data_IF_215531729167
#
_entry.id   IF_215531729167
#
_cell.length_a   1.000
_cell.length_b   1.000
_cell.length_c   1.000
_cell.angle_alpha   90.00
_cell.angle_beta   90.00
_cell.angle_gamma   90.00
#
_symmetry.space_group_name_H-M   'P 1'
#
loop_
_entity.id
_entity.type
_entity.pdbx_description
1 polymer ?
#
# COMPACT_ATOMS: atom_id res chain seq x y z
N UNK A 1 28.73 46.63 -9.52
CA UNK A 1 30.15 46.25 -8.93
C UNK A 1 29.73 46.76 -7.15
N UNK A 2 29.31 45.99 -6.74
CA UNK A 2 29.64 45.56 -5.03
C UNK A 2 29.37 44.14 -4.57
N UNK A 3 30.75 44.38 -3.86
CA UNK A 3 30.95 42.59 -2.70
C UNK A 3 30.86 43.20 -1.94
N UNK A 4 30.76 41.90 -1.16
CA UNK A 4 30.90 41.73 0.65
C UNK A 4 30.34 40.83 1.02
N UNK A 5 30.73 40.13 0.70
CA UNK A 5 31.70 39.26 1.95
C UNK A 5 31.09 38.14 3.10
N UNK A 6 31.01 36.88 3.04
CA UNK A 6 30.62 36.10 4.03
C UNK A 6 31.76 36.27 5.03
N UNK A 7 31.10 35.26 6.60
CA UNK A 7 31.45 34.26 7.48
C UNK A 7 30.51 33.73 8.00
N UNK A 8 31.68 32.60 8.46
CA UNK A 8 30.68 31.42 9.02
C UNK A 8 31.60 31.49 10.31
N UNK A 9 30.85 30.59 11.52
CA UNK A 9 31.24 30.10 12.57
C UNK A 9 31.03 28.79 13.19
N UNK A 10 32.22 28.08 12.65
CA UNK A 10 32.09 26.76 13.68
C UNK A 10 32.66 26.90 14.75
N UNK A 11 32.42 25.87 16.22
CA UNK A 11 33.33 25.86 17.17
C UNK A 11 33.69 24.47 17.68
N UNK A 12 34.64 24.18 18.27
CA UNK A 12 35.92 23.35 18.55
C UNK A 12 35.09 22.52 19.47
N UNK A 13 36.36 20.78 19.45
CA UNK A 13 36.29 19.86 20.33
C UNK A 13 36.66 20.67 21.47
N UNK A 14 36.47 19.80 22.47
CA UNK A 14 37.06 19.25 23.68
C UNK A 14 37.63 17.86 24.37
N UNK A 15 38.48 17.79 24.67
CA UNK A 15 38.95 16.00 25.07
C UNK A 15 39.88 16.23 26.45
N UNK A 16 40.14 15.31 26.94
CA UNK A 16 40.85 14.66 28.02
C UNK A 16 40.14 14.39 29.40
N UNK A 17 40.25 13.70 30.14
CA UNK A 17 41.26 12.55 30.24
C UNK A 17 40.89 11.37 31.68
N UNK A 18 40.84 10.23 31.32
CA UNK A 18 41.10 9.69 32.61
C UNK A 18 40.80 9.06 33.74
N UNK A 19 39.88 8.52 34.23
CA UNK A 19 40.50 7.71 35.68
C UNK A 19 40.08 6.26 35.67
N UNK A 20 41.03 5.56 35.69
CA UNK A 20 41.12 3.77 36.45
C UNK A 20 40.44 3.53 37.73
N UNK A 21 39.84 2.81 37.41
CA UNK A 21 40.12 1.28 38.65
C UNK A 21 38.73 0.51 39.03
N UNK A 22 38.69 -0.66 39.24
CA UNK A 22 39.45 -2.02 39.77
C UNK A 22 38.89 -3.25 39.36
N UNK A 23 39.25 -4.29 38.57
CA UNK A 23 38.94 -5.59 39.20
C UNK A 23 39.49 -6.75 40.40
N UNK A 24 38.79 -7.05 41.01
CA UNK A 24 39.24 -8.50 40.93
C UNK A 24 38.42 -9.78 40.82
N UNK A 25 39.38 -10.79 40.07
CA UNK A 25 38.75 -12.30 39.79
C UNK A 25 39.43 -13.29 40.72
N UNK A 26 38.59 -14.05 41.17
CA UNK A 26 39.16 -15.48 41.92
C UNK A 26 37.95 -16.33 42.45
N UNK A 27 37.30 -17.51 42.47
CA UNK A 27 38.32 -19.06 42.41
C UNK A 27 37.02 -19.89 42.81
N UNK A 28 38.03 -21.05 42.52
CA UNK A 28 37.43 -22.73 42.19
C UNK A 28 36.80 -23.61 43.51
N UNK A 29 36.08 -23.83 43.90
CA UNK A 29 36.32 -25.00 44.20
C UNK A 29 35.29 -26.02 44.36
N UNK A 30 35.02 -27.32 44.17
CA UNK A 30 34.35 -28.61 44.13
C UNK A 30 33.59 -29.07 45.26
N UNK A 31 32.48 -29.43 44.97
CA UNK A 31 31.21 -30.72 45.44
C UNK A 31 31.37 -31.21 46.54
N UNK A 32 30.00 -31.61 47.09
CA UNK A 32 29.38 -32.70 46.56
C UNK A 32 27.58 -33.31 46.71
N UNK A 33 27.17 -34.57 46.21
CA UNK A 33 26.31 -35.03 45.60
C UNK A 33 25.15 -35.53 47.18
N UNK A 34 24.42 -35.03 47.09
CA UNK A 34 22.89 -36.13 47.42
C UNK A 34 21.58 -36.37 46.59
N UNK A 35 21.27 -37.89 46.96
CA UNK A 35 21.04 -38.22 45.55
C UNK A 35 18.99 -38.42 46.31
N UNK A 36 18.28 -38.34 45.33
CA UNK A 36 16.51 -39.22 45.31
C UNK A 36 15.48 -38.29 46.17
N UNK A 37 15.01 -38.18 45.19
CA UNK A 37 13.21 -38.91 45.47
C UNK A 37 12.39 -38.90 43.92
N UNK A 38 12.65 -40.44 43.95
CA UNK A 38 11.02 -40.95 42.71
C UNK A 38 9.79 -40.64 43.17
N UNK A 39 9.20 -39.67 42.03
CA UNK A 39 7.74 -39.72 42.41
C UNK A 39 7.26 -41.28 41.44
N UNK A 40 6.45 -42.06 41.61
CA UNK A 40 5.75 -43.46 41.47
C UNK A 40 4.40 -42.63 40.20
N UNK A 41 4.80 -42.50 39.36
CA UNK A 41 3.06 -42.41 38.95
C UNK A 41 3.15 -43.68 38.00
N UNK A 42 1.95 -44.78 38.42
CA UNK A 42 1.22 -45.83 37.83
C UNK A 42 0.64 -45.18 36.45
N UNK A 43 1.28 -45.81 35.36
CA UNK A 43 0.41 -45.51 34.09
C UNK A 43 0.31 -47.32 33.25
N UNK A 44 -0.87 -47.35 33.55
CA UNK A 44 -1.79 -48.50 33.20
C UNK A 44 -2.32 -47.79 31.76
N UNK A 45 -2.04 -47.84 30.93
CA UNK A 45 -2.47 -48.25 29.44
C UNK A 45 -4.10 -47.95 29.24
N UNK A 46 -4.72 -47.62 28.36
CA UNK A 46 -5.53 -48.39 27.20
C UNK A 46 -5.56 -47.06 25.97
N UNK A 47 -6.00 -47.60 25.16
CA UNK A 47 -5.55 -46.19 23.52
C UNK A 47 -6.74 -45.80 22.87
N UNK A 48 -7.08 -44.69 22.63
CA UNK A 48 -8.37 -44.25 21.71
C UNK A 48 -7.44 -43.57 20.90
N UNK A 49 -7.13 -44.18 19.72
CA UNK A 49 -7.42 -43.54 18.24
C UNK A 49 -7.64 -42.21 18.08
N UNK A 50 -6.91 -41.12 18.11
CA UNK A 50 -7.21 -40.06 17.43
C UNK A 50 -6.45 -40.14 15.85
N UNK A 51 -7.38 -39.59 15.01
CA UNK A 51 -7.08 -39.87 13.26
C UNK A 51 -5.82 -38.35 13.81
N UNK A 52 -4.84 -38.62 12.89
CA UNK A 52 -3.86 -37.63 12.73
C UNK A 52 -4.27 -36.83 11.91
N UNK A 53 -4.73 -35.54 12.43
CA UNK A 53 -5.51 -34.50 11.40
C UNK A 53 -4.06 -33.83 11.34
N UNK A 54 -3.78 -34.10 9.50
CA UNK A 54 -2.93 -33.12 9.04
C UNK A 54 -3.18 -31.61 9.09
N UNK A 55 -2.61 -31.24 9.45
CA UNK A 55 -2.69 -29.11 9.74
C UNK A 55 -3.09 -28.86 8.07
N UNK A 56 -4.13 -29.30 7.64
CA UNK A 56 -4.33 -28.23 6.49
C UNK A 56 -3.50 -26.90 7.04
N UNK A 57 -3.13 -26.25 6.42
CA UNK A 57 -2.63 -25.07 5.93
C UNK A 57 -3.80 -24.56 5.04
N UNK A 58 -5.01 -23.96 6.23
CA UNK A 58 -5.97 -23.13 5.61
C UNK A 58 -5.23 -21.77 4.46
N UNK A 59 -5.37 -22.46 3.43
CA UNK A 59 -5.31 -21.07 2.17
C UNK A 59 -6.52 -20.76 2.66
N UNK A 60 -6.23 -19.57 3.27
CA UNK A 60 -7.44 -18.07 3.58
C UNK A 60 -7.96 -17.65 1.66
N UNK A 61 -8.67 -18.25 1.31
CA UNK A 61 -9.22 -18.32 -0.25
C UNK A 61 -9.62 -17.36 -0.05
N UNK A 62 -9.50 -16.31 -0.13
CA UNK A 62 -10.47 -14.87 -0.19
C UNK A 62 -11.44 -15.27 -0.99
N UNK A 63 -12.72 -15.57 -0.40
CA UNK A 63 -13.97 -15.74 -0.96
C UNK A 63 -14.71 -14.92 -1.31
N UNK A 64 -14.79 -13.80 -2.35
CA UNK A 64 -15.39 -12.32 -2.61
C UNK A 64 -16.85 -13.15 -1.91
N UNK A 65 -17.51 -12.71 -0.69
CA UNK A 65 -18.59 -12.53 -0.12
C UNK A 65 -19.48 -11.50 -1.20
N UNK A 66 -20.51 -12.17 -2.42
CA UNK A 66 -21.08 -11.33 -3.28
C UNK A 66 -22.17 -10.41 -2.24
N UNK A 67 -21.66 -9.31 -1.91
CA UNK A 67 -22.54 -8.23 -0.93
C UNK A 67 -21.78 -6.88 -2.07
N UNK A 68 -22.31 -7.10 -3.26
CA UNK A 68 -21.77 -6.20 -3.82
C UNK A 68 -22.51 -4.46 -3.24
N UNK A 69 -22.34 -4.11 -2.17
CA UNK A 69 -22.60 -2.71 -1.76
C UNK A 69 -22.91 -1.95 -2.58
N UNK A 70 -24.24 -1.49 -2.40
CA UNK A 70 -24.81 -0.69 -3.54
C UNK A 70 -24.15 0.28 -3.62
N UNK A 71 -24.10 1.41 -4.29
CA UNK A 71 -24.25 3.15 -4.35
C UNK A 71 -22.74 3.88 -3.69
N UNK A 72 -21.91 3.82 -4.71
CA UNK A 72 -21.30 4.89 -5.69
C UNK A 72 -20.27 4.53 -6.07
N UNK A 73 -20.20 4.83 -7.92
CA UNK A 73 -19.22 3.94 -8.18
C UNK A 73 -17.42 4.98 -8.10
N UNK A 74 -16.81 4.40 -7.70
CA UNK A 74 -15.74 4.70 -7.39
C UNK A 74 -15.18 5.81 -8.42
N UNK A 75 -14.59 7.33 -8.15
CA UNK A 75 -14.35 8.48 -9.43
C UNK A 75 -13.08 8.53 -8.82
N UNK A 76 -11.95 9.39 -9.69
CA UNK A 76 -11.29 10.16 -9.30
C UNK A 76 -11.47 11.57 -10.35
N UNK A 77 -11.00 12.81 -9.20
CA UNK A 77 -11.44 13.82 -9.47
C UNK A 77 -9.63 14.76 -9.10
N UNK A 78 -9.39 15.58 -10.23
CA UNK A 78 -9.06 16.88 -9.76
C UNK A 78 -9.32 18.23 -9.81
N UNK A 79 -10.23 18.53 -10.11
CA UNK A 79 -11.52 19.50 -9.34
C UNK A 79 -12.49 18.61 -9.31
N UNK A 80 -12.81 19.36 -8.00
CA UNK A 80 -14.06 18.79 -6.94
C UNK A 80 -15.49 19.03 -7.85
N UNK A 81 -15.71 17.71 -7.91
CA UNK A 81 -17.92 17.73 -8.89
C UNK A 81 -17.12 17.03 -10.73
N UNK A 82 -15.91 17.10 -10.63
CA UNK A 82 -15.47 16.52 -12.10
C UNK A 82 -14.99 15.42 -12.37
N UNK A 83 -15.49 14.17 -12.80
CA UNK A 83 -14.75 13.19 -12.96
C UNK A 83 -14.37 12.96 -13.89
N UNK A 84 -12.82 12.47 -13.50
CA UNK A 84 -11.47 12.54 -14.58
C UNK A 84 -12.00 11.09 -15.28
N UNK A 85 -11.85 11.02 -16.44
CA UNK A 85 -12.52 9.48 -17.43
C UNK A 85 -11.04 8.70 -17.88
N UNK A 86 -9.89 9.10 -17.65
CA UNK A 86 -8.52 8.77 -18.05
C UNK A 86 -8.06 7.46 -17.46
N UNK A 87 -7.89 7.05 -17.51
CA UNK A 87 -7.55 5.62 -16.85
C UNK A 87 -5.91 6.02 -16.59
N UNK A 88 -5.33 5.75 -15.02
CA UNK A 88 -3.68 6.52 -14.86
C UNK A 88 -3.16 5.18 -15.15
N UNK A 89 -1.84 4.91 -15.41
CA UNK A 89 -1.16 4.20 -15.03
C UNK A 89 -0.41 3.95 -13.62
N UNK A 90 -0.31 2.69 -12.74
CA UNK A 90 -0.53 3.11 -11.35
C UNK A 90 0.76 2.25 -10.56
N UNK A 91 1.55 3.28 -10.49
CA UNK A 91 2.71 2.29 -9.62
C UNK A 91 2.67 2.46 -7.91
N UNK A 92 3.06 1.25 -7.21
CA UNK A 92 3.22 1.36 -6.29
C UNK A 92 4.24 1.26 -5.31
N UNK A 93 4.73 2.04 -4.75
CA UNK A 93 6.52 1.64 -3.99
C UNK A 93 5.90 1.62 -3.05
N UNK A 94 6.83 1.03 -1.84
CA UNK A 94 6.72 0.71 -0.89
C UNK A 94 8.25 0.63 0.17
N UNK A 95 8.35 1.21 1.34
CA UNK A 95 10.14 1.34 2.07
C UNK A 95 10.29 -0.07 2.26
N UNK A 96 11.59 0.00 2.19
CA UNK A 96 12.31 -1.49 2.75
C UNK A 96 11.50 -1.60 4.18
N UNK A 97 11.34 -0.90 4.99
CA UNK A 97 11.12 -0.98 6.63
C UNK A 97 9.10 -1.46 6.58
N UNK A 98 8.57 -1.20 5.15
CA UNK A 98 7.17 -1.77 5.18
C UNK A 98 6.42 -0.25 5.72
N UNK A 99 6.57 0.54 6.32
CA UNK A 99 6.25 1.88 7.59
C UNK A 99 5.64 2.80 6.09
N UNK A 100 6.12 3.21 4.73
CA UNK A 100 5.71 4.13 3.79
C UNK A 100 5.35 3.48 2.80
N UNK A 101 4.18 4.02 1.64
CA UNK A 101 4.16 3.22 0.79
C UNK A 101 3.29 4.55 -0.04
N UNK A 102 4.07 4.69 -1.24
CA UNK A 102 3.68 5.93 -2.35
C UNK A 102 3.03 5.17 -3.69
N UNK A 103 1.84 5.52 -3.85
CA UNK A 103 0.93 5.78 -5.12
C UNK A 103 1.23 6.50 -6.27
N UNK A 104 1.77 6.27 -7.02
CA UNK A 104 2.31 7.19 -8.13
C UNK A 104 0.96 6.52 -9.66
N UNK A 105 0.37 7.80 -9.88
CA UNK A 105 -0.87 7.84 -10.81
C UNK A 105 -0.15 9.07 -12.12
N UNK A 106 -0.39 7.97 -13.15
CA UNK A 106 0.11 8.77 -14.40
C UNK A 106 -1.08 8.73 -15.26
N UNK A 107 -1.19 9.91 -15.61
CA UNK A 107 -2.29 10.08 -16.85
C UNK A 107 -1.50 10.81 -18.01
N UNK A 108 -2.03 10.35 -19.14
CA UNK A 108 -1.42 10.64 -20.68
C UNK A 108 -3.43 11.22 -20.61
N UNK A 109 -2.87 12.52 -21.66
CA UNK A 109 -4.03 13.07 -21.99
C UNK A 109 -5.33 13.25 -21.06
N UNK A 110 -5.37 13.62 -19.83
CA UNK A 110 -6.27 13.19 -18.98
C UNK A 110 -7.53 14.19 -19.25
N UNK A 111 -8.74 14.28 -19.27
CA UNK A 111 -10.29 14.58 -19.73
C UNK A 111 -9.88 16.00 -19.08
N UNK A 112 -9.25 16.40 -17.81
CA UNK A 112 -9.73 17.66 -17.01
C UNK A 112 -9.06 18.62 -17.98
N UNK A 113 -7.99 18.00 -19.12
CA UNK A 113 -7.32 19.43 -19.54
C UNK A 113 -8.31 19.88 -20.15
N UNK A 114 -9.54 19.04 -21.07
CA UNK A 114 -10.20 19.55 -21.61
C UNK A 114 -11.52 20.54 -21.04
N UNK A 115 -11.48 20.50 -19.67
CA UNK A 115 -12.20 21.03 -19.02
C UNK A 115 -11.88 22.68 -18.12
N UNK A 116 -10.34 22.58 -18.12
CA UNK A 116 -10.29 23.46 -17.28
C UNK A 116 -10.07 25.03 -17.60
N UNK A 117 -10.36 25.14 -18.91
CA UNK A 117 -10.94 26.65 -19.36
C UNK A 117 -12.05 26.94 -18.71
N UNK A 118 -13.38 26.02 -18.21
CA UNK A 118 -14.69 26.60 -18.02
C UNK A 118 -14.76 26.12 -16.70
N UNK A 119 -14.18 24.80 -16.16
CA UNK A 119 -14.25 23.90 -14.34
C UNK A 119 -13.04 24.70 -13.64
N UNK A 120 -12.04 25.57 -14.08
CA UNK A 120 -11.35 25.79 -12.99
C UNK A 120 -9.80 25.25 -13.18
N UNK A 121 -9.20 25.80 -12.19
CA UNK A 121 -7.33 24.70 -12.00
C UNK A 121 -7.37 23.66 -10.95
N UNK A 122 -6.56 22.84 -11.64
CA UNK A 122 -6.39 21.79 -10.70
C UNK A 122 -6.15 21.64 -9.60
N UNK A 123 -6.96 21.49 -8.35
CA UNK A 123 -6.85 21.85 -6.85
C UNK A 123 -6.15 20.99 -5.82
N UNK A 124 -6.48 19.39 -6.89
CA UNK A 124 -5.73 18.59 -6.10
C UNK A 124 -6.16 17.07 -6.76
N UNK A 125 -5.88 15.95 -6.21
CA UNK A 125 -6.00 14.95 -6.68
C UNK A 125 -6.71 13.68 -5.23
N UNK A 126 -8.08 13.65 -6.02
CA UNK A 126 -9.31 13.02 -5.01
C UNK A 126 -9.55 11.73 -5.46
N UNK A 127 -9.82 10.63 -4.71
CA UNK A 127 -10.39 9.28 -5.05
C UNK A 127 -11.27 9.23 -3.96
N UNK A 128 -12.64 9.25 -4.67
CA UNK A 128 -14.00 9.33 -4.06
C UNK A 128 -14.69 8.15 -3.55
N UNK A 129 -15.14 7.24 -2.97
CA UNK A 129 -15.81 6.21 -2.89
C UNK A 129 -17.01 6.12 -1.71
N UNK A 130 -17.60 5.08 -1.29
CA UNK A 130 -18.24 5.13 -0.98
C UNK A 130 -17.61 5.21 1.03
N UNK A 131 -17.10 4.73 0.99
CA UNK A 131 -15.58 4.63 2.20
C UNK A 131 -15.33 6.12 2.59
N UNK A 132 -15.52 7.25 1.58
CA UNK A 132 -15.40 8.57 1.70
C UNK A 132 -14.18 8.89 0.89
N UNK A 133 -13.37 10.22 1.07
CA UNK A 133 -12.09 10.83 0.14
C UNK A 133 -11.10 10.08 0.83
N UNK A 134 -9.73 9.84 -0.62
CA UNK A 134 -8.53 9.82 -0.26
C UNK A 134 -8.31 10.92 -1.39
N UNK A 135 -7.55 12.11 -0.43
CA UNK A 135 -6.67 12.75 -0.84
C UNK A 135 -5.50 13.34 -0.89
N UNK A 136 -4.81 14.26 -1.94
CA UNK A 136 -3.61 14.53 -1.99
C UNK A 136 -3.05 15.85 -2.94
N UNK A 137 -2.36 16.65 -2.66
CA UNK A 137 -1.56 17.80 -3.10
C UNK A 137 -0.67 17.91 -3.51
N UNK A 138 -0.14 16.46 -3.66
CA UNK A 138 1.28 16.25 -4.42
C UNK A 138 0.77 15.88 -6.41
N UNK A 139 0.77 17.07 -7.08
CA UNK A 139 -0.16 16.81 -8.52
C UNK A 139 0.69 17.28 -9.51
N UNK A 140 1.32 17.00 -10.39
CA UNK A 140 2.04 17.76 -11.16
C UNK A 140 1.90 18.00 -12.77
N UNK A 141 1.69 18.75 -13.76
CA UNK A 141 1.15 18.74 -14.94
C UNK A 141 2.41 18.55 -15.67
N UNK A 142 2.52 17.82 -16.84
CA UNK A 142 3.42 17.99 -17.93
C UNK A 142 3.28 18.74 -19.09
N UNK A 143 3.89 19.65 -19.58
CA UNK A 143 3.56 19.91 -20.72
C UNK A 143 4.79 19.64 -21.63
N UNK A 144 4.60 19.10 -23.10
CA UNK A 144 5.16 19.03 -24.18
C UNK A 144 5.07 19.71 -25.31
N UNK A 145 5.84 20.79 -25.61
CA UNK A 145 5.40 21.25 -26.57
C UNK A 145 4.84 22.89 -26.46
N UNK A 146 4.88 22.89 -25.37
CA UNK A 146 3.71 23.99 -24.99
C UNK A 146 2.40 23.28 -24.71
N UNK A 147 2.34 22.44 -25.09
CA UNK A 147 0.76 21.89 -24.66
C UNK A 147 1.11 21.26 -23.67
N UNK A 148 -0.19 21.35 -22.25
CA UNK A 148 -0.35 19.99 -21.49
C UNK A 148 -0.73 18.92 -21.99
N UNK A 149 0.19 17.60 -21.29
CA UNK A 149 0.30 16.53 -22.21
C UNK A 149 -0.07 15.21 -20.76
N UNK A 150 0.32 15.54 -19.80
CA UNK A 150 0.23 14.32 -18.88
C UNK A 150 -0.02 15.20 -17.48
N UNK A 151 -0.31 14.09 -16.54
CA UNK A 151 -0.69 14.52 -15.09
C UNK A 151 0.20 13.46 -14.10
N UNK A 152 0.92 13.97 -13.27
CA UNK A 152 1.53 12.79 -12.66
C UNK A 152 1.01 13.39 -11.13
N UNK A 153 0.57 12.22 -10.04
CA UNK A 153 -0.31 12.59 -8.93
C UNK A 153 0.50 11.63 -7.88
N UNK A 154 0.61 11.80 -6.76
CA UNK A 154 1.13 11.05 -6.03
C UNK A 154 0.44 11.27 -4.41
N UNK A 155 0.37 9.95 -3.91
CA UNK A 155 -0.49 9.39 -2.89
C UNK A 155 0.46 8.72 -1.70
N UNK A 156 0.51 9.52 -0.47
CA UNK A 156 1.35 8.90 0.46
C UNK A 156 0.78 8.41 1.20
N UNK A 157 1.06 6.90 1.79
CA UNK A 157 0.53 6.01 2.77
C UNK A 157 1.65 6.03 3.86
N UNK A 158 1.47 6.28 5.02
CA UNK A 158 2.44 6.71 6.43
C UNK A 158 1.59 5.35 7.38
N UNK A 159 0.23 4.98 7.39
CA UNK A 159 0.09 4.23 8.41
C UNK A 159 -0.07 2.65 7.49
N UNK A 160 -0.28 1.67 8.58
CA UNK A 160 -1.51 -0.14 7.66
C UNK A 160 -2.42 0.41 7.27
N UNK A 161 -3.10 1.68 7.89
CA UNK A 161 -4.87 1.85 7.70
C UNK A 161 -4.91 2.54 6.55
N UNK A 162 -3.82 3.46 6.12
CA UNK A 162 -3.96 4.30 4.56
C UNK A 162 -3.93 3.22 3.46
N UNK A 163 -2.72 2.25 4.11
CA UNK A 163 -2.78 0.92 2.91
C UNK A 163 -4.03 0.49 2.46
N UNK A 164 -4.50 -0.31 3.63
CA UNK A 164 -5.84 -1.18 3.77
C UNK A 164 -7.15 -0.25 3.24
N UNK A 165 -7.15 0.95 3.24
CA UNK A 165 -7.98 1.85 3.02
C UNK A 165 -7.56 2.37 1.19
N UNK A 166 -6.32 2.46 0.84
CA UNK A 166 -6.39 2.36 -0.68
C UNK A 166 -6.62 1.59 -1.01
N UNK A 167 -5.83 -0.14 -0.74
CA UNK A 167 -6.41 -1.20 -1.68
C UNK A 167 -8.15 -1.51 -1.38
N UNK A 168 -8.89 -0.85 -0.41
CA UNK A 168 -10.08 -1.28 -0.77
C UNK A 168 -10.45 -0.45 -2.39
N UNK A 169 -10.57 1.01 -2.33
CA UNK A 169 -10.61 1.83 -3.11
C UNK A 169 -10.12 1.57 -4.77
N UNK A 170 -8.95 1.01 -4.57
CA UNK A 170 -8.32 0.12 -5.64
C UNK A 170 -9.10 -0.84 -6.71
N UNK A 171 -9.13 -2.39 -5.31
CA UNK A 171 -10.14 -2.88 -5.43
C UNK A 171 -11.64 -2.74 -6.36
N UNK A 172 -12.24 -2.03 -5.79
CA UNK A 172 -13.32 -1.50 -6.29
C UNK A 172 -12.83 -0.52 -7.72
N UNK A 173 -11.96 0.28 -7.74
CA UNK A 173 -11.80 0.91 -9.01
C UNK A 173 -11.40 -0.07 -10.49
N UNK A 174 -11.04 -0.87 -9.84
CA UNK A 174 -10.65 -1.91 -10.62
C UNK A 174 -11.87 -2.98 -11.63
N UNK A 175 -12.72 -3.22 -10.51
CA UNK A 175 -13.24 -3.49 -10.97
C UNK A 175 -14.90 -2.69 -11.76
N UNK A 176 -14.61 -1.12 -11.50
CA UNK A 176 -15.48 -0.28 -12.21
C UNK A 176 -15.00 -0.23 -13.63
N UNK A 177 -13.63 0.23 -13.66
CA UNK A 177 -13.70 -0.03 -15.17
C UNK A 177 -13.22 -1.19 -16.15
N UNK A 178 -13.00 -2.28 -15.45
CA UNK A 178 -13.33 -3.51 -15.92
C UNK A 178 -14.66 -3.87 -16.79
N UNK A 179 -15.64 -3.15 -15.92
CA UNK A 179 -17.33 -3.36 -15.95
C UNK A 179 -17.56 -2.04 -17.23
N UNK A 180 -16.40 -0.86 -17.06
CA UNK A 180 -17.10 0.16 -18.23
C UNK A 180 -16.08 -0.08 -19.86
N UNK A 181 -15.43 -0.90 -19.51
CA UNK A 181 -14.24 -1.23 -20.95
C UNK A 181 -15.09 -2.50 -21.76
N UNK A 182 -16.07 -3.32 -20.91
CA UNK A 182 -17.07 -4.42 -22.06
C UNK A 182 -18.13 -3.38 -22.50
N UNK A 183 -17.88 -3.27 -23.33
CA UNK A 183 -19.14 -2.41 -24.46
C UNK A 183 -20.71 -3.29 -23.89
N UNK A 184 -21.49 -2.52 -24.01
CA UNK A 184 -22.64 -2.41 -23.14
C UNK A 184 -24.22 -3.82 -24.04
N UNK A 185 -23.11 -4.08 -25.67
CA UNK A 185 -23.88 -4.23 -26.51
C UNK A 185 -23.16 -5.47 -27.26
N UNK A 186 -23.13 -6.68 -26.52
CA UNK A 186 -22.80 -7.83 -26.62
C UNK A 186 -24.45 -9.00 -26.44
N UNK A 187 -25.03 -7.70 -27.42
CA UNK A 187 -25.84 -8.40 -28.18
C UNK A 187 -25.76 -10.01 -28.85
N UNK A 188 -26.33 -10.66 -27.98
CA UNK A 188 -26.02 -12.44 -28.80
C UNK A 188 -26.77 -12.91 -29.71
N UNK A 189 -26.65 -11.97 -31.28
CA UNK A 189 -26.73 -12.29 -32.22
C UNK A 189 -25.88 -13.22 -33.25
N UNK A 190 -26.79 -13.97 -33.50
CA UNK A 190 -26.24 -15.88 -33.61
C UNK A 190 -25.11 -15.40 -34.94
N UNK A 191 -23.82 -16.04 -34.50
CA UNK A 191 -23.33 -16.38 -35.75
C UNK A 191 -23.60 -17.81 -35.84
N UNK A 192 -24.34 -17.63 -37.13
CA UNK A 192 -24.56 -19.21 -37.44
C UNK A 192 -23.77 -19.87 -38.48
N UNK A 193 -22.73 -20.95 -37.65
CA UNK A 193 -21.62 -21.17 -38.74
C UNK A 193 -22.01 -21.54 -39.54
N UNK A 194 -22.10 -21.17 -40.98
CA UNK A 194 -21.99 -22.42 -42.05
C UNK A 194 -21.02 -23.20 -42.25
N UNK A 195 -21.35 -24.79 -41.70
CA UNK A 195 -20.27 -25.44 -42.21
C UNK A 195 -20.98 -25.81 -43.47
N UNK A 196 -19.81 -25.29 -44.55
CA UNK A 196 -20.29 -25.56 -46.05
C UNK A 196 -19.90 -27.07 -46.55
N UNK A 197 -20.15 -28.24 -46.91
CA UNK A 197 -20.89 -29.51 -47.07
C UNK A 197 -19.32 -30.00 -47.60
#
# INVERSE_FOLDING_TARGET
>A
MAAMQCQAFASPLSCSSTRRSHRPLAGLVSAPRVPRRSASSSLKGEPLIHFNRRGANARRCYKPSRAITMMVRPTIQFIQGTDEQTIPDVKLTKSRDGTNGVATFIFDQPSVFDSSGELGDITGFFMIDEEGVLQSVDVSAKFINGKPARIEAKYIMRTPRDWDRFMRFMERCLVAFFVVKLPSSATLEGVVVHLAP
#
